data_IF_608784681148
#
_entry.id   IF_608784681148
#
_cell.length_a   1.000
_cell.length_b   1.000
_cell.length_c   1.000
_cell.angle_alpha   90.00
_cell.angle_beta   90.00
_cell.angle_gamma   90.00
#
_symmetry.space_group_name_H-M   'P 1'
#
loop_
_entity.id
_entity.type
_entity.pdbx_description
1 polymer ?
#
# COMPACT_ATOMS: atom_id res chain seq x y z
N UNK A 1 3.50 0.03 -1.00
CA UNK A 1 3.04 0.86 -1.93
C UNK A 1 4.33 1.57 -2.37
N UNK A 2 4.50 1.79 -4.16
CA UNK A 2 5.74 2.63 -4.31
C UNK A 2 5.02 4.23 -4.72
N UNK A 3 6.15 4.96 -4.34
CA UNK A 3 5.68 6.83 -4.99
C UNK A 3 6.54 7.26 -5.90
N UNK A 4 6.32 7.76 -6.85
CA UNK A 4 7.51 8.49 -7.62
C UNK A 4 6.98 9.75 -8.56
N UNK A 5 7.64 10.71 -8.49
CA UNK A 5 7.12 11.90 -9.41
C UNK A 5 7.86 11.51 -10.76
N UNK A 6 6.17 11.79 -11.76
CA UNK A 6 6.21 11.56 -12.67
C UNK A 6 7.28 12.92 -13.32
N UNK A 7 8.30 12.17 -14.11
CA UNK A 7 9.78 13.08 -14.86
C UNK A 7 9.25 14.49 -15.87
N UNK A 8 7.72 13.72 -16.40
CA UNK A 8 7.44 14.85 -17.51
C UNK A 8 6.37 15.37 -16.96
N UNK A 9 5.48 15.12 -16.32
CA UNK A 9 4.46 16.07 -15.77
C UNK A 9 5.01 16.75 -14.27
N UNK A 10 5.85 16.01 -13.30
CA UNK A 10 6.22 16.62 -12.03
C UNK A 10 5.06 16.12 -10.83
N UNK A 11 3.72 15.45 -11.33
CA UNK A 11 3.12 14.88 -10.68
C UNK A 11 3.53 13.61 -9.65
N UNK A 12 3.19 12.86 -8.68
CA UNK A 12 2.97 12.11 -7.99
C UNK A 12 2.74 11.09 -8.52
N UNK A 13 2.81 9.84 -8.42
CA UNK A 13 2.14 8.83 -9.19
C UNK A 13 2.41 7.45 -8.07
N UNK A 14 1.43 6.45 -7.90
CA UNK A 14 1.85 5.04 -7.32
C UNK A 14 1.92 4.34 -8.09
N UNK A 15 2.16 3.17 -8.01
CA UNK A 15 1.94 1.96 -8.67
C UNK A 15 1.22 1.23 -7.99
N UNK A 16 0.22 0.89 -8.98
CA UNK A 16 -1.51 0.16 -8.43
C UNK A 16 -1.34 -0.96 -9.30
N UNK A 17 -2.44 -1.80 -9.12
CA UNK A 17 -3.60 -2.73 -9.86
C UNK A 17 -4.89 -2.75 -9.77
N UNK A 18 -5.46 -3.04 -10.61
CA UNK A 18 -7.13 -3.26 -10.61
C UNK A 18 -6.81 -4.49 -10.59
N UNK A 19 -8.16 -4.80 -9.64
CA UNK A 19 -9.07 -5.99 -8.83
C UNK A 19 -9.53 -6.83 -10.08
N UNK A 20 -9.07 -7.48 -10.50
CA UNK A 20 -9.73 -8.59 -11.59
C UNK A 20 -11.77 -8.61 -10.77
N UNK A 21 -12.38 -8.23 -12.10
CA UNK A 21 -14.28 -8.45 -11.64
C UNK A 21 -14.62 -9.57 -11.10
N UNK A 22 -13.91 -10.95 -11.17
CA UNK A 22 -13.96 -12.12 -10.91
C UNK A 22 -13.84 -12.10 -9.62
N UNK A 23 -13.23 -11.20 -8.45
CA UNK A 23 -12.92 -11.48 -7.26
C UNK A 23 -14.08 -10.85 -6.27
N UNK A 24 -14.33 -11.81 -5.22
CA UNK A 24 -15.40 -11.09 -4.66
C UNK A 24 -15.32 -10.17 -3.27
N UNK A 25 -14.24 -10.04 -3.14
CA UNK A 25 -14.11 -8.32 -2.91
C UNK A 25 -13.57 -7.35 -3.37
N UNK A 26 -13.78 -5.73 -3.34
CA UNK A 26 -13.50 -4.92 -4.24
C UNK A 26 -13.56 -5.13 -5.53
N UNK A 27 -14.44 -5.76 -6.42
CA UNK A 27 -13.79 -6.28 -7.77
C UNK A 27 -13.49 -5.26 -8.64
N UNK A 28 -12.73 -4.66 -9.75
CA UNK A 28 -12.38 -3.16 -10.26
C UNK A 28 -11.95 -1.71 -9.89
N UNK A 29 -11.60 -2.66 -8.54
CA UNK A 29 -11.08 -1.16 -7.46
C UNK A 29 -9.35 -1.26 -8.27
N UNK A 30 -8.93 -0.06 -7.98
CA UNK A 30 -7.54 0.11 -7.74
C UNK A 30 -6.96 -0.18 -6.08
N UNK A 31 -5.99 -0.73 -6.19
CA UNK A 31 -5.36 -1.59 -5.36
C UNK A 31 -3.45 -1.23 -4.90
N UNK A 32 -3.49 -1.30 -4.10
CA UNK A 32 -1.63 -1.43 -3.88
C UNK A 32 -1.48 -2.59 -3.97
N UNK A 33 0.04 -3.21 -4.38
CA UNK A 33 -0.25 -4.76 -3.68
C UNK A 33 -0.03 -4.72 -2.65
N UNK A 34 -0.38 -6.17 -2.10
CA UNK A 34 -0.43 -6.50 -0.93
C UNK A 34 -1.87 -8.04 -0.82
N UNK A 35 -1.17 -8.56 0.62
CA UNK A 35 -1.94 -9.75 0.76
C UNK A 35 -1.60 -9.76 2.22
N UNK A 36 -1.81 -11.00 2.35
CA UNK A 36 -2.55 -12.51 3.91
C UNK A 36 -1.00 -12.25 4.08
N UNK A 37 -0.62 -11.72 5.37
CA UNK A 37 0.51 -11.95 6.36
C UNK A 37 0.22 -13.87 7.08
N UNK A 38 1.16 -14.28 6.70
CA UNK A 38 0.86 -15.76 7.32
C UNK A 38 1.15 -15.65 9.11
N UNK A 39 0.23 -16.78 9.60
CA UNK A 39 0.52 -17.14 10.80
C UNK A 39 1.47 -17.42 11.32
N UNK A 40 2.20 -16.40 11.82
CA UNK A 40 3.55 -16.82 12.77
C UNK A 40 3.92 -14.95 13.38
N UNK A 41 4.59 -15.76 14.67
CA UNK A 41 4.71 -13.85 15.36
C UNK A 41 5.77 -13.03 14.98
N UNK A 42 6.75 -13.72 13.69
CA UNK A 42 7.64 -12.63 13.53
C UNK A 42 7.75 -11.26 12.94
N UNK A 43 8.01 -10.23 13.74
CA UNK A 43 7.45 -8.55 13.30
C UNK A 43 7.65 -8.14 12.39
N UNK A 44 8.80 -8.77 11.43
CA UNK A 44 8.69 -8.51 10.00
C UNK A 44 8.35 -9.22 8.96
N UNK A 45 6.75 -10.19 9.31
CA UNK A 45 6.64 -10.96 8.29
C UNK A 45 5.60 -9.45 7.60
N UNK A 46 4.62 -8.97 8.27
CA UNK A 46 4.21 -7.82 7.66
C UNK A 46 5.01 -7.33 6.17
N UNK A 47 5.77 -6.87 6.42
CA UNK A 47 7.04 -6.00 5.54
C UNK A 47 7.42 -6.94 4.37
N UNK A 48 7.54 -8.10 4.95
CA UNK A 48 8.25 -8.99 3.69
C UNK A 48 7.08 -9.72 2.94
N UNK A 49 5.73 -9.80 3.83
CA UNK A 49 4.75 -9.82 2.74
C UNK A 49 3.93 -8.94 1.98
N UNK A 50 4.36 -7.51 2.10
CA UNK A 50 4.48 -6.76 1.16
C UNK A 50 5.57 -6.36 -0.11
N UNK A 51 6.81 -7.03 0.53
CA UNK A 51 7.49 -6.97 -0.97
C UNK A 51 7.13 -8.57 -1.38
N UNK A 52 6.73 -9.79 -0.96
CA UNK A 52 6.65 -10.99 -1.98
C UNK A 52 5.71 -10.48 -2.73
N UNK A 53 4.05 -9.64 -2.14
CA UNK A 53 2.91 -9.63 -3.00
C UNK A 53 3.22 -8.68 -3.86
N UNK A 54 4.28 -7.43 -3.78
CA UNK A 54 4.87 -6.43 -4.76
C UNK A 54 4.88 -7.51 -5.73
N UNK A 55 6.53 -7.98 -5.38
CA UNK A 55 6.90 -9.03 -6.50
C UNK A 55 5.62 -9.75 -7.04
N UNK A 56 4.63 -10.85 -6.55
CA UNK A 56 4.11 -11.75 -7.25
C UNK A 56 2.50 -11.43 -7.97
N UNK A 57 1.88 -9.68 -7.58
CA UNK A 57 1.26 -9.41 -8.99
C UNK A 57 1.64 -8.15 -9.16
N UNK A 58 2.76 -7.53 -9.67
CA UNK A 58 3.06 -6.31 -10.18
C UNK A 58 4.41 -6.85 -11.01
N UNK A 59 5.51 -8.27 -10.79
CA UNK A 59 6.55 -7.87 -11.06
C UNK A 59 7.82 -6.96 -10.68
N UNK A 60 7.45 -6.04 -9.80
CA UNK A 60 8.18 -5.33 -9.49
C UNK A 60 9.01 -5.88 -8.17
N UNK A 61 10.26 -6.13 -7.97
CA UNK A 61 10.99 -6.28 -7.00
C UNK A 61 12.34 -5.62 -6.44
N UNK A 62 12.75 -6.19 -5.25
CA UNK A 62 13.82 -5.14 -5.35
C UNK A 62 15.12 -5.67 -6.23
N UNK A 63 15.82 -4.50 -6.49
CA UNK A 63 17.09 -4.76 -7.31
C UNK A 63 18.28 -5.72 -6.95
N UNK A 64 18.38 -5.88 -5.61
CA UNK A 64 19.37 -5.94 -4.80
C UNK A 64 18.76 -7.43 -3.94
N UNK A 65 19.22 -8.50 -4.28
CA UNK A 65 18.38 -9.30 -3.40
C UNK A 65 19.24 -9.36 -2.04
N UNK A 66 19.65 -8.76 -1.55
CA UNK A 66 20.23 -8.68 0.17
C UNK A 66 19.15 -9.64 1.50
N UNK A 67 19.86 -9.83 2.07
CA UNK A 67 18.72 -10.32 3.27
C UNK A 67 18.28 -8.95 4.06
N UNK A 68 19.09 -7.94 3.90
CA UNK A 68 18.59 -6.57 4.30
C UNK A 68 17.33 -6.05 4.23
N UNK A 69 16.53 -5.77 4.89
CA UNK A 69 15.58 -5.08 4.17
C UNK A 69 15.85 -3.80 3.95
N UNK A 70 14.78 -3.71 2.77
CA UNK A 70 15.35 -1.62 2.23
C UNK A 70 14.82 -0.82 2.88
N UNK A 71 15.16 0.30 3.20
CA UNK A 71 14.34 1.47 3.93
C UNK A 71 13.09 1.27 3.59
N UNK A 72 12.23 1.93 4.55
CA UNK A 72 10.60 1.72 4.37
C UNK A 72 10.25 2.48 5.23
N UNK A 73 8.91 3.39 5.39
CA UNK A 73 8.20 4.10 5.81
C UNK A 73 6.53 3.37 6.58
N UNK A 74 6.26 2.80 7.72
CA UNK A 74 4.55 2.37 7.40
C UNK A 74 3.90 3.81 7.62
N UNK A 75 3.30 3.95 6.51
CA UNK A 75 2.60 5.34 6.71
C UNK A 75 0.84 5.27 7.28
N UNK A 76 0.59 3.69 7.26
CA UNK A 76 -0.83 3.98 7.84
C UNK A 76 -0.68 2.51 8.37
N UNK A 77 -2.26 2.13 9.09
CA UNK A 77 -2.64 1.18 9.25
C UNK A 77 -4.07 1.12 9.25
N UNK A 78 -4.67 -0.09 8.67
CA UNK A 78 -6.17 0.18 8.52
C UNK A 78 -7.13 -0.94 8.80
N UNK A 79 -7.88 -1.06 9.98
CA UNK A 79 -9.25 -2.16 10.56
C UNK A 79 -9.93 -1.46 10.00
N UNK A 80 -10.66 -3.00 9.06
CA UNK A 80 -12.24 -3.12 8.92
C UNK A 80 -13.16 -3.55 10.50
N UNK A 81 -14.00 -2.87 10.01
CA UNK A 81 -15.50 -3.28 10.96
C UNK A 81 -15.48 -4.71 11.52
N UNK A 82 -15.50 -4.42 13.02
CA UNK A 82 -16.04 -6.17 13.57
C UNK A 82 -16.80 -6.80 12.84
N UNK A 83 -17.92 -6.30 12.38
CA UNK A 83 -19.04 -6.18 11.92
C UNK A 83 -18.97 -6.83 10.48
N UNK A 84 -18.13 -6.29 9.41
CA UNK A 84 -17.81 -6.75 7.93
C UNK A 84 -17.73 -8.09 7.97
N UNK A 85 -17.82 -8.85 7.18
CA UNK A 85 -18.45 -10.33 6.71
C UNK A 85 -16.89 -10.41 6.74
N UNK A 86 -15.69 -9.52 5.89
CA UNK A 86 -14.36 -9.52 5.19
C UNK A 86 -13.51 -8.86 6.07
N UNK A 87 -12.81 -8.77 6.81
CA UNK A 87 -11.67 -8.19 8.06
C UNK A 87 -10.80 -8.66 7.71
N UNK A 88 -9.98 -7.48 7.43
CA UNK A 88 -8.38 -7.14 7.25
C UNK A 88 -7.73 -6.42 8.31
N UNK A 89 -6.71 -6.31 9.02
CA UNK A 89 -6.08 -5.74 9.79
C UNK A 89 -4.14 -5.49 8.77
N UNK A 90 -4.24 -3.78 7.79
CA UNK A 90 -3.55 -4.06 6.72
C UNK A 90 -2.47 -3.11 7.22
N UNK A 91 -1.45 -3.53 7.21
CA UNK A 91 -0.55 -2.08 7.48
C UNK A 91 -0.12 -1.58 5.56
N UNK A 92 0.47 -0.49 5.76
CA UNK A 92 0.56 0.11 4.55
C UNK A 92 2.56 0.43 4.53
N UNK A 93 3.24 0.21 3.59
CA UNK A 93 4.20 0.61 3.97
C UNK A 93 5.15 1.33 2.65
N UNK A 94 5.52 2.50 2.25
CA UNK A 94 6.16 3.39 1.70
C UNK A 94 7.53 3.06 1.29
N UNK A 95 8.09 2.84 -0.19
CA UNK A 95 9.65 2.15 -0.22
C UNK A 95 10.01 3.35 -1.22
N UNK A 96 11.60 3.72 -1.64
CA UNK A 96 11.70 4.13 -2.72
C UNK A 96 11.74 3.08 -3.94
N UNK A 97 10.91 3.96 -4.84
CA UNK A 97 11.00 3.07 -5.81
C UNK A 97 12.48 2.99 -6.71
N UNK A 98 13.17 3.70 -6.56
CA UNK A 98 14.60 3.54 -6.84
C UNK A 98 15.45 2.48 -6.93
N UNK A 99 14.72 1.65 -5.53
CA UNK A 99 15.17 0.02 -5.33
C UNK A 99 15.03 -0.87 -5.53
N UNK A 100 13.52 -0.72 -6.28
CA UNK A 100 13.29 -1.51 -7.29
C UNK A 100 12.82 -1.51 -8.32
N UNK A 101 13.12 -2.96 -9.31
CA UNK A 101 13.03 -3.45 -10.96
C UNK A 101 11.72 -4.26 -11.04
N UNK A 102 11.40 -3.96 -12.24
CA UNK A 102 10.55 -4.81 -12.67
C UNK A 102 10.90 -5.88 -13.75
N UNK A 103 10.44 -7.44 -13.91
CA UNK A 103 10.89 -8.35 -14.80
C UNK A 103 9.81 -8.28 -15.50
N UNK A 104 8.24 -7.50 -15.47
CA UNK A 104 7.39 -7.72 -16.36
C UNK A 104 6.35 -8.75 -16.21
N UNK A 105 7.00 -10.27 -15.64
CA UNK A 105 6.04 -11.25 -15.26
C UNK A 105 5.13 -11.31 -14.34
N UNK A 106 3.55 -11.22 -14.54
CA UNK A 106 2.81 -10.75 -13.73
C UNK A 106 1.92 -12.03 -13.42
N UNK A 107 1.07 -11.99 -11.84
CA UNK A 107 0.44 -13.36 -11.89
C UNK A 107 -0.28 -12.97 -11.21
N UNK A 108 -1.40 -13.87 -10.62
CA UNK A 108 -2.44 -13.15 -9.60
C UNK A 108 -3.41 -12.39 -10.21
N UNK A 109 -4.19 -11.58 -8.89
CA UNK A 109 -5.35 -11.02 -8.90
C UNK A 109 -5.68 -10.01 -9.71
N UNK A 110 -4.60 -9.53 -10.02
CA UNK A 110 -4.47 -7.39 -10.50
C UNK A 110 -4.21 -7.79 -12.36
N UNK A 111 -4.90 -6.76 -12.49
CA UNK A 111 -5.10 -6.08 -13.98
C UNK A 111 -4.78 -4.80 -14.42
N UNK A 112 -4.29 -4.29 -15.28
CA UNK A 112 -4.27 -3.14 -15.51
C UNK A 112 -2.75 -2.33 -14.82
N UNK A 113 -1.64 -3.02 -14.15
CA UNK A 113 -0.69 -2.60 -13.12
C UNK A 113 -0.26 -1.93 -14.02
N UNK A 114 0.71 -0.16 -13.13
CA UNK A 114 0.68 0.68 -13.53
C UNK A 114 1.11 1.34 -12.30
N UNK A 115 1.59 2.94 -12.86
CA UNK A 115 1.66 4.19 -12.48
C UNK A 115 0.34 5.01 -12.57
N UNK A 116 -0.23 5.51 -11.69
CA UNK A 116 -1.64 6.20 -11.57
C UNK A 116 -1.23 7.45 -10.94
N UNK A 117 -1.91 8.20 -11.51
CA UNK A 117 -1.70 9.76 -10.78
C UNK A 117 -3.08 9.86 -9.88
N UNK A 118 -3.14 9.97 -8.23
CA UNK A 118 -3.70 10.46 -6.83
C UNK A 118 -4.61 11.34 -7.61
N UNK A 119 -4.75 12.30 -8.39
CA UNK A 119 -5.54 13.35 -8.68
C UNK A 119 -6.05 13.12 -10.09
N UNK A 120 -6.19 12.51 -11.22
CA UNK A 120 -6.73 12.18 -12.31
C UNK A 120 -7.87 11.35 -12.14
N UNK A 121 -9.21 11.96 -12.53
CA UNK A 121 -10.63 11.72 -12.57
C UNK A 121 -10.57 9.67 -12.83
N UNK A 122 -10.10 9.53 -13.69
CA UNK A 122 -9.77 8.33 -13.98
C UNK A 122 -8.81 7.17 -12.91
N UNK A 123 -8.41 7.44 -12.18
CA UNK A 123 -8.10 6.95 -10.71
C UNK A 123 -8.92 7.00 -10.10
N UNK A 124 -9.18 8.69 -9.52
CA UNK A 124 -10.07 8.77 -8.52
C UNK A 124 -11.51 7.83 -8.16
N UNK A 125 -12.15 7.73 -9.52
CA UNK A 125 -13.29 7.12 -9.56
C UNK A 125 -13.03 5.39 -9.15
N UNK A 126 -11.83 4.73 -8.79
CA UNK A 126 -11.71 3.76 -8.84
C UNK A 126 -11.32 2.96 -7.45
N UNK A 127 -11.07 4.33 -6.38
CA UNK A 127 -10.40 4.40 -5.41
C UNK A 127 -11.55 4.25 -4.16
N UNK A 128 -11.13 3.52 -3.47
CA UNK A 128 -12.29 2.95 -1.98
C UNK A 128 -11.80 4.03 -1.18
N UNK A 129 -12.94 4.75 -0.10
CA UNK A 129 -12.31 5.78 0.90
C UNK A 129 -11.07 5.46 1.19
N UNK A 130 -10.40 4.26 1.54
CA UNK A 130 -9.21 3.84 3.03
C UNK A 130 -8.06 4.41 2.10
N UNK A 131 -8.35 3.36 0.73
CA UNK A 131 -7.17 3.89 -0.43
C UNK A 131 -6.75 4.87 -0.69
N UNK A 132 -8.27 6.42 -1.09
CA UNK A 132 -7.97 7.30 -1.10
C UNK A 132 -6.53 8.16 0.44
N UNK A 133 -7.33 7.66 1.34
CA UNK A 133 -6.86 8.31 2.77
C UNK A 133 -5.47 7.83 2.71
N UNK A 134 -5.03 6.75 2.21
CA UNK A 134 -3.74 6.04 2.68
C UNK A 134 -2.65 7.06 1.83
N UNK A 135 -3.34 7.58 0.27
CA UNK A 135 -2.70 8.14 -0.92
C UNK A 135 -2.20 9.33 -0.22
N UNK A 136 -3.54 9.78 0.48
CA UNK A 136 -3.31 11.42 0.77
C UNK A 136 -2.31 11.22 1.76
N UNK A 137 -2.00 10.54 3.04
CA UNK A 137 -0.84 10.56 3.97
C UNK A 137 0.38 10.20 3.36
N UNK A 138 0.45 9.12 2.36
CA UNK A 138 1.71 8.98 1.49
C UNK A 138 2.56 10.34 0.83
N UNK A 139 1.30 10.97 0.30
CA UNK A 139 1.28 12.10 -0.50
C UNK A 139 2.10 13.26 0.38
N UNK A 140 1.15 13.20 1.57
CA UNK A 140 1.52 14.27 2.87
C UNK A 140 3.32 14.26 3.26
N UNK A 141 3.31 12.97 3.76
CA UNK A 141 4.87 12.62 4.01
C UNK A 141 6.09 13.00 2.62
N UNK A 142 5.51 12.19 1.87
CA UNK A 142 6.53 12.45 0.45
C UNK A 142 7.00 14.06 0.09
N UNK A 143 5.61 14.95 0.38
CA UNK A 143 6.29 16.43 0.13
C UNK A 143 6.85 17.25 1.28
N UNK A 144 7.13 16.99 2.44
CA UNK A 144 7.62 17.04 3.63
C UNK A 144 8.95 16.62 3.90
N UNK A 145 9.24 15.42 3.57
CA UNK A 145 10.11 14.37 3.96
C UNK A 145 10.51 12.80 2.67
N UNK A 146 11.69 13.23 2.39
CA UNK A 146 12.23 11.84 1.70
C UNK A 146 12.18 10.90 2.93
N UNK A 147 12.51 10.44 4.13
CA UNK A 147 12.78 9.65 5.07
C UNK A 147 12.33 8.78 5.23
N UNK A 148 12.72 7.60 4.36
CA UNK A 148 11.96 5.79 4.75
C UNK A 148 12.37 5.70 6.16
N UNK A 149 12.28 6.17 7.14
CA UNK A 149 12.39 5.52 8.40
C UNK A 149 10.93 5.23 9.24
N UNK A 150 10.82 3.96 10.11
CA UNK A 150 9.65 4.16 11.03
C UNK A 150 10.41 4.75 12.43
N UNK A 151 9.69 6.31 12.23
CA UNK A 151 10.20 6.56 13.64
C UNK A 151 9.12 7.15 14.65
N UNK A 152 8.03 7.01 14.14
CA UNK A 152 6.66 7.34 15.14
C UNK A 152 5.57 6.88 14.72
N UNK A 153 4.67 6.84 15.60
CA UNK A 153 3.02 6.59 15.39
C UNK A 153 2.41 6.69 14.30
N UNK A 154 1.59 5.89 13.40
CA UNK A 154 0.97 6.06 12.44
C UNK A 154 -0.41 6.28 12.25
N UNK A 155 -1.15 6.81 11.43
CA UNK A 155 -2.74 6.89 11.69
C UNK A 155 -3.08 5.47 11.25
N UNK A 156 -3.79 5.56 12.22
CA UNK A 156 -4.87 3.89 12.10
C UNK A 156 -6.13 4.46 12.05
N UNK A 157 -6.50 3.86 10.72
CA UNK A 157 -7.89 3.99 9.81
C UNK A 157 -8.74 3.13 10.50
N UNK A 158 -9.99 3.26 10.81
CA UNK A 158 -11.16 2.74 11.58
C UNK A 158 -12.48 3.52 10.47
N UNK A 159 -13.84 2.24 10.74
CA UNK A 159 -14.43 2.58 9.96
C UNK A 159 -15.86 2.74 11.15
N UNK A 160 -16.34 4.13 11.49
CA UNK A 160 -17.19 4.01 12.52
C UNK A 160 -18.74 5.01 12.20
N UNK A 161 -19.17 5.27 12.76
CA UNK A 161 -20.74 5.33 12.18
C UNK A 161 -20.95 6.73 10.93
N UNK A 162 -20.03 7.39 10.84
CA UNK A 162 -20.00 8.57 10.03
C UNK A 162 -18.95 8.37 8.87
N UNK A 163 -18.62 6.85 8.97
CA UNK A 163 -17.82 6.70 7.65
C UNK A 163 -16.42 6.76 8.62
N UNK A 164 -14.93 6.48 7.66
CA UNK A 164 -13.88 6.64 7.69
C UNK A 164 -13.24 7.44 9.02
N UNK A 165 -12.64 6.99 10.17
CA UNK A 165 -12.42 7.61 11.01
C UNK A 165 -11.01 7.36 11.19
N UNK A 166 -10.00 8.53 11.88
CA UNK A 166 -8.75 8.35 12.30
C UNK A 166 -8.30 8.58 13.65
N UNK A 167 -7.10 7.48 14.25
CA UNK A 167 -7.12 7.27 15.36
C UNK A 167 -5.44 7.77 15.03
N UNK A 168 -4.57 7.33 15.98
CA UNK A 168 -3.05 7.15 16.46
C UNK A 168 -2.49 6.51 16.82
N UNK A 169 -1.34 4.93 16.29
CA UNK A 169 -1.33 4.05 17.02
C UNK A 169 0.65 4.02 17.03
N UNK A 170 1.33 3.68 17.83
CA UNK A 170 2.49 3.21 17.58
C UNK A 170 2.20 1.62 16.53
N UNK A 171 3.56 2.21 15.88
CA UNK A 171 3.98 0.98 14.79
C UNK A 171 4.18 -0.41 15.53
N UNK A 172 4.39 -0.48 16.62
CA UNK A 172 5.77 -1.48 17.23
C UNK A 172 4.12 -2.39 18.12
N UNK A 173 2.79 -2.18 18.14
CA UNK A 173 1.56 -2.46 18.75
C UNK A 173 1.72 -3.71 18.38
N UNK A 174 1.87 -4.68 18.45
CA UNK A 174 1.08 -6.14 17.73
C UNK A 174 -0.11 -6.68 19.00
N UNK A 175 -1.54 -6.00 18.68
CA UNK A 175 -2.50 -6.17 19.25
C UNK A 175 -3.00 -7.85 18.92
#
# INVERSE_FOLDING_TARGET
MLLRDNRSTGHPEFLMGRRLQTLRFMPGFLVFPGGRVEDNEDPKLPILTALRECHEETGWHLSNCSEELPRYKEIARAITPKESPIRFDTRFYMMDPATFTSNGNVDGELEAIGWYDPHAENTRQWLADITAAVMQQALHHHRLSTALVDTGPVPLFTYGTEGLEISWTDSRTTS
#
